data_IF_472236892040
#
_entry.id   IF_472236892040
#
_cell.length_a   1.000
_cell.length_b   1.000
_cell.length_c   1.000
_cell.angle_alpha   90.00
_cell.angle_beta   90.00
_cell.angle_gamma   90.00
#
_symmetry.space_group_name_H-M   'P 1'
#
loop_
_entity.id
_entity.type
_entity.pdbx_description
1 polymer ?
#
# COMPACT_ATOMS: atom_id res chain seq x y z
N UNK A 1 66.26 -18.16 -19.73
CA UNK A 1 65.10 -17.69 -20.29
C UNK A 1 64.17 -19.02 -19.83
N UNK A 2 63.54 -19.03 -18.89
CA UNK A 2 62.28 -19.88 -18.34
C UNK A 2 61.17 -19.83 -19.08
N UNK A 3 60.83 -20.85 -19.40
CA UNK A 3 59.24 -21.12 -20.44
C UNK A 3 58.39 -21.32 -19.76
N UNK A 4 57.34 -19.63 -19.89
CA UNK A 4 55.96 -19.64 -19.48
C UNK A 4 54.98 -20.83 -19.94
N UNK A 5 54.34 -21.68 -18.48
CA UNK A 5 53.30 -22.73 -18.94
C UNK A 5 52.13 -21.67 -19.08
N UNK A 6 50.97 -21.90 -19.40
CA UNK A 6 49.87 -21.56 -20.37
C UNK A 6 48.71 -22.44 -18.66
N UNK A 7 48.25 -21.26 -18.06
CA UNK A 7 46.74 -21.75 -17.19
C UNK A 7 45.92 -21.91 -17.82
N UNK A 8 45.58 -23.18 -17.84
CA UNK A 8 44.04 -23.96 -18.41
C UNK A 8 43.05 -23.21 -17.23
N UNK A 9 41.92 -22.34 -17.65
CA UNK A 9 41.00 -22.58 -17.40
C UNK A 9 40.08 -23.60 -17.48
N UNK A 10 39.82 -24.46 -16.65
CA UNK A 10 38.56 -25.27 -16.40
C UNK A 10 37.39 -24.64 -16.18
N UNK A 11 36.54 -25.27 -17.31
CA UNK A 11 35.24 -24.51 -17.38
C UNK A 11 34.65 -25.76 -15.79
N UNK A 12 34.29 -25.32 -14.93
CA UNK A 12 33.30 -25.95 -14.13
C UNK A 12 31.97 -26.35 -14.83
N UNK A 13 32.02 -26.60 -15.70
CA UNK A 13 29.95 -27.06 -16.14
C UNK A 13 29.44 -27.39 -14.33
N UNK A 14 28.88 -26.37 -13.64
CA UNK A 14 28.01 -26.43 -12.96
C UNK A 14 26.45 -27.08 -13.66
N UNK A 15 26.33 -28.51 -12.86
CA UNK A 15 24.80 -29.03 -13.33
C UNK A 15 23.81 -28.33 -13.34
N UNK A 16 23.20 -27.33 -14.45
CA UNK A 16 21.78 -26.51 -14.16
C UNK A 16 20.63 -27.67 -14.13
N UNK A 17 20.51 -27.73 -12.37
CA UNK A 17 19.31 -28.85 -11.87
C UNK A 17 18.07 -27.55 -12.23
N UNK A 18 17.66 -28.38 -13.37
CA UNK A 18 16.15 -28.01 -13.88
C UNK A 18 15.03 -27.52 -12.94
N UNK A 19 15.13 -25.97 -12.72
CA UNK A 19 14.13 -24.69 -12.37
C UNK A 19 12.51 -24.96 -13.07
N UNK A 20 12.40 -26.22 -13.55
CA UNK A 20 11.12 -26.36 -14.41
C UNK A 20 9.91 -27.30 -13.48
N UNK A 21 8.93 -26.50 -12.43
CA UNK A 21 7.69 -26.85 -12.04
C UNK A 21 7.07 -26.12 -10.54
N UNK A 22 8.04 -25.14 -10.50
CA UNK A 22 7.46 -24.02 -9.48
C UNK A 22 6.37 -23.17 -10.56
N UNK A 23 5.19 -23.12 -9.86
CA UNK A 23 3.72 -22.37 -9.83
C UNK A 23 4.27 -21.41 -10.34
N UNK A 24 4.10 -20.67 -11.83
CA UNK A 24 4.43 -18.78 -12.20
C UNK A 24 3.93 -18.18 -10.94
N UNK A 25 4.36 -17.52 -10.31
CA UNK A 25 3.72 -16.29 -9.41
C UNK A 25 2.59 -15.90 -10.05
N UNK A 26 1.97 -15.23 -9.80
CA UNK A 26 0.52 -14.56 -10.49
C UNK A 26 1.62 -12.94 -10.67
N UNK A 27 2.15 -12.64 -11.81
CA UNK A 27 1.78 -11.07 -12.23
C UNK A 27 0.89 -10.15 -12.05
N UNK A 28 1.22 -8.97 -11.34
CA UNK A 28 -0.51 -8.08 -11.68
C UNK A 28 -0.38 -7.37 -12.28
N UNK A 29 -1.50 -8.14 -13.50
CA UNK A 29 -1.54 -7.19 -14.71
C UNK A 29 -2.79 -6.42 -14.86
N UNK A 30 -3.14 -5.33 -16.16
CA UNK A 30 -4.42 -4.35 -16.30
C UNK A 30 -5.52 -5.32 -15.85
N UNK A 31 -5.94 -6.28 -16.07
CA UNK A 31 -6.83 -7.48 -16.18
C UNK A 31 -7.63 -7.63 -14.92
N UNK A 32 -6.24 -7.80 -13.94
CA UNK A 32 -6.16 -8.68 -13.15
C UNK A 32 -6.79 -7.40 -11.95
N UNK A 33 -6.14 -6.30 -12.26
CA UNK A 33 -6.31 -5.21 -11.37
C UNK A 33 -7.77 -4.86 -11.63
N UNK A 34 -7.45 -4.25 -12.68
CA UNK A 34 -9.69 -3.98 -13.42
C UNK A 34 -10.48 -4.38 -12.89
N UNK A 35 -10.18 -6.02 -12.46
CA UNK A 35 -11.26 -6.59 -11.78
C UNK A 35 -11.45 -6.55 -10.29
N UNK A 36 -10.70 -5.60 -9.93
CA UNK A 36 -10.57 -5.27 -8.34
C UNK A 36 -11.18 -3.93 -8.16
N UNK A 37 -11.61 -3.21 -8.84
CA UNK A 37 -12.34 -1.77 -9.19
C UNK A 37 -13.34 -1.75 -8.45
N UNK A 38 -13.40 -1.23 -7.40
CA UNK A 38 -14.69 -0.94 -6.84
C UNK A 38 -15.85 -0.19 -7.62
N UNK A 39 -16.80 -0.74 -7.64
CA UNK A 39 -18.09 -0.15 -8.13
C UNK A 39 -18.14 1.52 -7.50
N UNK A 40 -18.75 2.29 -8.57
CA UNK A 40 -19.07 3.73 -8.62
C UNK A 40 -20.03 3.72 -8.76
N UNK A 41 -21.02 3.72 -8.22
CA UNK A 41 -23.04 3.98 -9.04
C UNK A 41 -23.08 5.63 -8.88
N UNK A 42 -23.65 5.87 -9.99
CA UNK A 42 -23.81 7.45 -10.50
C UNK A 42 -24.62 8.28 -9.53
N UNK A 43 -25.23 7.47 -8.57
CA UNK A 43 -26.00 7.74 -7.61
C UNK A 43 -25.88 7.84 -5.95
N UNK A 44 -24.29 7.71 -6.29
CA UNK A 44 -22.97 7.38 -4.64
C UNK A 44 -22.92 8.85 -4.46
N UNK A 45 -22.94 9.44 -2.75
CA UNK A 45 -22.88 10.35 -2.18
C UNK A 45 -21.25 10.03 -1.59
N UNK A 46 -20.85 11.15 -0.99
CA UNK A 46 -19.54 11.04 -0.52
C UNK A 46 -19.35 10.11 0.81
N UNK A 47 -20.62 9.42 1.68
CA UNK A 47 -20.82 8.45 2.44
C UNK A 47 -20.13 7.10 1.65
N UNK A 48 -21.07 6.94 0.57
CA UNK A 48 -20.94 5.74 -0.44
C UNK A 48 -19.38 5.41 -0.85
N UNK A 49 -18.54 6.31 -0.63
CA UNK A 49 -17.29 5.94 -1.47
C UNK A 49 -16.02 5.64 -0.32
N UNK A 50 -16.95 5.68 0.97
CA UNK A 50 -15.91 5.18 2.14
C UNK A 50 -15.20 6.39 2.81
N UNK A 51 -15.12 6.36 4.13
CA UNK A 51 -13.88 7.38 5.10
C UNK A 51 -12.81 7.10 5.47
N UNK A 52 -11.95 7.87 5.48
CA UNK A 52 -10.05 7.37 5.56
C UNK A 52 -10.19 8.31 6.96
N UNK A 53 -9.89 7.48 7.81
CA UNK A 53 -9.11 8.48 9.16
C UNK A 53 -7.75 8.39 9.07
N UNK A 54 -6.59 9.52 8.70
CA UNK A 54 -5.35 9.26 8.03
C UNK A 54 -4.77 9.73 9.45
N UNK A 55 -3.89 9.26 10.52
CA UNK A 55 -3.33 9.63 11.67
C UNK A 55 -1.53 9.27 11.39
N UNK A 56 -1.35 10.97 10.99
CA UNK A 56 0.12 10.90 10.44
C UNK A 56 0.16 12.61 10.22
N UNK A 57 2.03 12.40 9.93
CA UNK A 57 2.29 14.07 10.48
C UNK A 57 2.99 14.10 11.49
N UNK A 58 3.65 15.11 11.67
CA UNK A 58 4.69 15.57 12.61
C UNK A 58 5.20 17.34 12.42
N UNK A 59 5.77 17.81 13.58
CA UNK A 59 6.28 19.21 12.60
C UNK A 59 7.22 19.00 11.49
N UNK A 60 8.13 17.69 12.12
CA UNK A 60 9.24 17.63 11.17
C UNK A 60 8.88 16.79 10.10
N UNK A 61 7.47 16.24 9.58
CA UNK A 61 7.29 15.52 8.59
C UNK A 61 6.02 16.02 8.29
N UNK A 62 5.45 17.08 8.35
CA UNK A 62 4.16 17.67 7.51
C UNK A 62 3.70 16.80 6.12
N UNK A 63 4.68 16.86 5.86
CA UNK A 63 4.46 16.88 4.03
C UNK A 63 3.66 15.05 3.97
N UNK A 64 4.30 14.04 4.67
CA UNK A 64 3.88 12.98 4.62
C UNK A 64 2.31 12.90 5.15
N UNK A 65 1.84 13.81 6.01
CA UNK A 65 0.07 13.97 6.21
C UNK A 65 -0.82 14.37 5.21
N UNK A 66 -0.25 14.85 4.20
CA UNK A 66 -0.34 16.30 2.92
C UNK A 66 -0.26 14.98 1.83
N UNK A 67 0.42 14.01 1.56
CA UNK A 67 1.00 12.98 0.77
C UNK A 67 -0.17 12.15 0.94
N UNK A 68 -0.47 11.46 2.37
CA UNK A 68 -1.81 10.62 2.57
C UNK A 68 -3.38 11.03 2.19
N UNK A 69 -3.38 12.04 2.62
CA UNK A 69 -5.02 12.98 2.13
C UNK A 69 -4.97 13.33 0.67
N UNK A 70 -4.09 13.66 0.18
CA UNK A 70 -4.30 13.67 -1.17
C UNK A 70 -4.52 12.07 -1.97
N UNK A 71 -3.54 11.67 -1.86
CA UNK A 71 -3.82 10.44 -2.13
C UNK A 71 -4.81 9.43 -1.83
N UNK A 72 -5.38 9.31 -0.87
CA UNK A 72 -6.82 9.14 -0.71
C UNK A 72 -7.86 9.56 -1.57
N UNK A 73 -7.82 10.66 -1.26
CA UNK A 73 -9.40 11.49 -2.36
C UNK A 73 -8.71 10.99 -3.17
N UNK A 74 -7.28 11.44 -4.36
CA UNK A 74 -7.19 10.55 -5.70
C UNK A 74 -7.45 9.51 -6.02
N UNK A 75 -6.98 8.54 -5.08
CA UNK A 75 -7.55 7.41 -5.52
C UNK A 75 -9.07 6.94 -4.83
N UNK A 76 -9.63 7.40 -4.60
CA UNK A 76 -11.41 7.91 -4.54
C UNK A 76 -12.25 7.88 -3.45
N UNK A 77 -11.11 8.06 -2.13
CA UNK A 77 -12.30 8.44 -0.84
C UNK A 77 -13.19 9.27 -0.82
N UNK A 78 -14.45 8.89 -0.24
CA UNK A 78 -15.37 9.92 -0.60
C UNK A 78 -15.53 11.07 0.94
N UNK A 79 -14.63 10.57 1.92
CA UNK A 79 -14.30 11.63 2.70
C UNK A 79 -12.58 11.28 3.61
N UNK A 80 -12.37 12.08 4.00
CA UNK A 80 -10.59 11.83 4.21
C UNK A 80 -10.39 13.40 5.76
N UNK A 81 -10.09 12.31 7.05
CA UNK A 81 -10.34 12.97 7.67
C UNK A 81 -8.75 13.06 8.34
N UNK A 82 -7.76 13.87 8.57
CA UNK A 82 -6.39 14.00 9.45
C UNK A 82 -6.73 13.91 10.79
N UNK A 83 -6.10 12.87 11.38
CA UNK A 83 -6.05 13.16 13.09
C UNK A 83 -4.41 13.73 13.26
N UNK A 84 -4.31 14.57 14.08
CA UNK A 84 -3.04 15.36 14.53
C UNK A 84 -3.46 15.39 15.96
N UNK A 85 -1.90 15.56 16.44
CA UNK A 85 -1.76 16.51 17.53
C UNK A 85 -2.54 17.87 17.62
N UNK A 86 -3.11 18.06 18.95
CA UNK A 86 -4.15 19.13 19.08
C UNK A 86 -3.09 20.94 18.95
N UNK A 87 -2.08 20.54 18.83
CA UNK A 87 -1.24 21.39 18.81
C UNK A 87 -0.65 21.93 17.56
N UNK A 88 -0.65 20.98 16.50
CA UNK A 88 -0.58 20.91 14.77
C UNK A 88 -1.68 20.91 14.48
N UNK A 89 -3.06 20.62 15.01
CA UNK A 89 -3.90 20.88 14.25
C UNK A 89 -4.55 22.15 13.21
N UNK A 90 -4.22 23.41 13.58
CA UNK A 90 -3.91 24.89 13.04
C UNK A 90 -3.12 25.30 11.92
N UNK A 91 -2.12 24.02 12.02
CA UNK A 91 -0.93 24.21 10.80
C UNK A 91 -1.57 23.57 9.87
N UNK A 92 -2.00 22.53 9.89
CA UNK A 92 -2.28 21.11 9.27
C UNK A 92 -3.53 21.76 8.33
N UNK A 93 -4.51 22.06 9.40
CA UNK A 93 -6.22 22.64 8.16
C UNK A 93 -5.84 24.01 7.88
N UNK A 94 -4.97 24.80 7.73
CA UNK A 94 -4.30 25.70 6.92
C UNK A 94 -3.52 25.34 5.91
N UNK A 95 -3.68 24.01 5.40
CA UNK A 95 -2.98 23.26 4.28
C UNK A 95 -3.51 22.44 4.00
N UNK A 96 -4.52 21.58 3.94
CA UNK A 96 -5.18 20.54 3.92
C UNK A 96 -6.42 21.26 3.27
N UNK A 97 -6.62 21.02 1.98
CA UNK A 97 -7.89 21.62 1.05
C UNK A 97 -9.19 20.89 0.97
N UNK A 98 -9.14 19.39 0.95
CA UNK A 98 -10.73 18.51 0.64
C UNK A 98 -9.99 17.76 2.04
N UNK A 99 -9.25 17.24 2.88
CA UNK A 99 -9.80 16.77 4.09
C UNK A 99 -10.39 17.32 5.26
N UNK A 100 -10.96 16.86 6.05
CA UNK A 100 -11.01 18.16 7.28
C UNK A 100 -9.79 17.43 8.30
N UNK A 101 -9.93 17.82 9.42
CA UNK A 101 -9.12 17.80 10.26
C UNK A 101 -9.61 17.08 11.50
N UNK A 102 -8.82 16.57 12.34
CA UNK A 102 -8.97 15.94 14.25
C UNK A 102 -8.12 16.23 14.83
N UNK A 103 -8.10 17.13 16.07
CA UNK A 103 -7.15 16.92 17.10
C UNK A 103 -7.35 16.02 18.14
N UNK A 104 -5.98 15.35 18.36
CA UNK A 104 -5.66 14.26 18.93
C UNK A 104 -5.18 14.85 20.44
N UNK A 105 -5.84 14.30 21.64
CA UNK A 105 -5.57 15.11 22.78
C UNK A 105 -4.06 14.80 23.12
N UNK A 106 -3.28 16.09 23.90
CA UNK A 106 -1.64 15.85 24.19
C UNK A 106 -1.21 15.68 25.00
N UNK A 107 -0.47 14.96 25.46
CA UNK A 107 0.06 15.21 27.29
C UNK A 107 1.44 16.04 26.89
N UNK A 108 1.96 16.33 26.18
CA UNK A 108 2.95 17.36 26.10
C UNK A 108 2.95 17.25 24.46
N UNK A 109 3.67 18.77 24.21
CA UNK A 109 3.70 19.28 22.66
C UNK A 109 4.38 18.16 21.76
N UNK A 110 3.53 18.29 20.75
CA UNK A 110 3.40 17.25 19.71
C UNK A 110 3.62 16.04 19.99
N UNK A 111 3.10 15.47 21.38
CA UNK A 111 3.08 13.64 22.18
C UNK A 111 1.41 13.75 22.41
N UNK A 112 1.26 12.80 21.59
CA UNK A 112 -0.30 12.76 21.78
C UNK A 112 -0.20 11.91 23.15
N UNK A 113 -1.49 12.20 23.84
CA UNK A 113 -2.33 11.40 25.46
C UNK A 113 -2.46 10.01 24.47
N UNK A 114 -2.64 8.81 24.55
CA UNK A 114 -2.86 7.55 24.18
C UNK A 114 -4.10 7.49 24.12
N UNK A 115 -4.64 7.29 25.64
CA UNK A 115 -5.87 6.89 26.00
C UNK A 115 -6.60 7.12 25.20
N UNK A 116 -6.91 8.67 25.96
CA UNK A 116 -7.98 9.49 25.31
C UNK A 116 -8.49 9.85 23.66
N UNK A 117 -6.60 9.98 22.97
CA UNK A 117 -6.69 9.69 21.48
C UNK A 117 -7.22 8.98 20.97
N UNK A 118 -7.33 7.39 21.93
CA UNK A 118 -8.17 6.35 20.88
C UNK A 118 -9.33 6.37 21.08
N UNK A 119 -9.99 7.02 22.58
CA UNK A 119 -11.60 7.27 22.25
C UNK A 119 -11.66 7.91 21.44
N UNK A 120 -11.36 8.97 21.65
CA UNK A 120 -11.64 10.13 19.79
C UNK A 120 -11.27 9.60 18.60
N UNK A 121 -10.68 8.69 18.27
CA UNK A 121 -10.61 7.97 17.00
C UNK A 121 -11.67 7.19 17.04
N UNK A 122 -11.77 5.91 18.09
CA UNK A 122 -13.00 5.00 17.90
C UNK A 122 -14.56 5.34 17.97
N UNK A 123 -14.63 7.20 18.44
CA UNK A 123 -16.01 7.93 18.44
C UNK A 123 -15.70 8.28 17.28
N UNK A 124 -14.98 7.94 16.05
CA UNK A 124 -14.87 9.13 14.57
C UNK A 124 -15.34 8.14 13.84
N UNK A 125 -16.66 8.18 13.46
CA UNK A 125 -16.94 7.72 12.22
C UNK A 125 -15.86 7.28 10.88
N UNK A 126 -15.31 6.31 10.73
CA UNK A 126 -14.68 6.25 9.50
C UNK A 126 -14.57 4.47 8.99
N UNK A 127 -14.25 4.33 8.33
CA UNK A 127 -14.46 2.91 6.85
C UNK A 127 -13.24 2.54 6.98
N UNK A 128 -11.67 2.94 7.60
CA UNK A 128 -10.68 2.82 7.19
C UNK A 128 -9.34 3.56 8.05
N UNK A 129 -8.39 2.99 8.42
CA UNK A 129 -7.49 4.21 9.23
C UNK A 129 -6.28 3.99 8.07
N UNK A 130 -5.46 4.98 8.06
CA UNK A 130 -3.97 5.03 7.61
C UNK A 130 -3.28 5.69 9.31
N UNK A 131 -1.90 4.53 9.58
CA UNK A 131 -1.43 5.15 10.66
C UNK A 131 -0.02 5.09 10.45
N UNK A 132 0.55 5.90 10.88
CA UNK A 132 2.26 5.94 11.14
C UNK A 132 3.54 7.13 10.36
N UNK A 133 2.57 7.40 8.78
CA UNK A 133 3.04 8.35 8.00
C UNK A 133 3.33 9.93 8.46
N UNK A 134 4.32 9.74 8.66
CA UNK A 134 5.17 11.07 9.47
C UNK A 134 5.35 11.21 10.81
N UNK A 135 4.55 10.44 11.45
CA UNK A 135 4.44 10.44 12.98
C UNK A 135 5.38 10.67 13.60
N UNK A 136 5.67 11.18 14.45
CA UNK A 136 6.48 11.30 15.63
C UNK A 136 7.19 10.53 16.35
N UNK A 137 8.46 10.13 16.31
CA UNK A 137 8.81 8.95 17.33
C UNK A 137 8.99 9.21 18.73
N UNK A 138 8.33 8.07 19.60
CA UNK A 138 8.44 7.97 20.87
C UNK A 138 7.24 6.85 21.63
N UNK A 139 7.36 6.89 22.51
CA UNK A 139 6.61 5.82 23.54
C UNK A 139 5.44 6.62 23.24
N UNK A 140 4.64 7.43 23.52
CA UNK A 140 3.43 7.66 23.48
C UNK A 140 2.57 7.04 22.02
N UNK A 141 3.27 7.45 21.00
CA UNK A 141 3.28 6.97 19.15
C UNK A 141 2.73 5.29 19.57
N UNK A 142 4.21 4.96 20.22
CA UNK A 142 4.13 3.73 20.04
C UNK A 142 2.94 2.77 20.73
N UNK A 143 2.77 3.31 22.25
CA UNK A 143 1.18 2.96 23.22
C UNK A 143 -0.03 3.38 22.31
N UNK A 144 -0.08 4.37 21.48
CA UNK A 144 -1.14 4.91 20.39
C UNK A 144 -1.56 3.53 19.60
N UNK A 145 -0.36 2.97 18.83
CA UNK A 145 -0.26 2.27 17.84
C UNK A 145 -0.44 1.04 18.40
N UNK A 146 -0.49 0.30 19.81
CA UNK A 146 -0.87 -1.19 20.63
C UNK A 146 -1.82 -0.97 21.09
N UNK A 147 -2.62 0.54 21.82
CA UNK A 147 -4.04 0.41 21.87
C UNK A 147 -5.12 0.51 20.51
N UNK A 148 -4.60 0.95 19.26
CA UNK A 148 -5.32 1.01 18.61
C UNK A 148 -5.78 -0.41 18.06
N UNK A 149 -4.50 -1.16 17.60
CA UNK A 149 -4.68 -2.29 17.14
C UNK A 149 -5.34 -3.40 18.37
N UNK A 150 -5.31 -3.26 19.43
CA UNK A 150 -6.09 -3.96 20.87
C UNK A 150 -7.32 -3.63 21.11
N UNK A 151 -7.33 -2.84 20.69
CA UNK A 151 -8.97 -1.88 21.13
C UNK A 151 -10.40 -1.71 19.92
N UNK A 152 -10.96 -3.23 20.35
CA UNK A 152 -12.37 -3.37 19.54
C UNK A 152 -13.23 -2.23 19.14
N UNK A 153 -14.11 -2.28 18.36
CA UNK A 153 -14.80 -1.71 18.16
C UNK A 153 -16.40 -1.70 18.48
N UNK A 154 -16.94 -0.90 18.94
CA UNK A 154 -18.52 -1.55 19.73
C UNK A 154 -19.18 -1.67 18.84
N UNK A 155 -20.05 -2.84 18.69
CA UNK A 155 -20.99 -3.58 18.06
C UNK A 155 -20.56 -3.77 16.15
N UNK A 156 -19.13 -3.08 15.54
CA UNK A 156 -19.30 -3.36 14.73
C UNK A 156 -17.70 -4.31 14.08
N UNK A 157 -17.37 -4.67 12.98
CA UNK A 157 -16.38 -5.53 12.34
C UNK A 157 -15.05 -4.03 12.58
N UNK A 158 -13.91 -4.86 13.40
CA UNK A 158 -13.32 -3.39 13.24
C UNK A 158 -12.65 -2.68 11.86
N UNK A 159 -12.34 -1.78 11.73
CA UNK A 159 -11.87 -0.60 10.68
C UNK A 159 -11.02 -1.34 10.41
N UNK A 160 -10.14 -2.03 9.17
CA UNK A 160 -8.90 -2.05 8.31
C UNK A 160 -7.74 -1.03 8.73
N UNK A 161 -6.45 -1.35 9.14
CA UNK A 161 -5.37 -0.11 9.03
C UNK A 161 -4.58 -0.39 7.85
N UNK A 162 -4.00 0.88 7.96
CA UNK A 162 -2.78 0.44 6.78
C UNK A 162 -1.86 0.71 7.99
N UNK A 163 -0.41 0.40 8.41
CA UNK A 163 0.18 0.37 9.24
C UNK A 163 1.79 0.86 8.15
N UNK A 164 2.57 1.82 8.00
CA UNK A 164 3.67 2.45 7.56
C UNK A 164 4.29 3.13 8.30
N UNK A 165 5.51 3.26 7.68
CA UNK A 165 6.61 4.09 8.27
C UNK A 165 6.56 3.93 10.02
N UNK A 166 6.19 5.31 10.90
CA UNK A 166 6.72 5.06 12.44
C UNK A 166 5.52 3.31 12.78
N UNK A 167 4.30 3.70 12.54
CA UNK A 167 3.65 2.63 12.99
C UNK A 167 4.60 1.42 12.77
N UNK A 168 5.08 0.90 11.58
CA UNK A 168 5.83 -0.27 11.47
C UNK A 168 7.24 -0.77 12.42
N UNK A 169 7.67 0.98 12.77
CA UNK A 169 8.84 0.91 13.68
C UNK A 169 8.46 0.62 15.22
N UNK A 170 7.21 1.38 15.74
CA UNK A 170 6.65 0.98 16.81
C UNK A 170 6.41 -0.68 16.97
N UNK A 171 5.51 -0.70 15.83
CA UNK A 171 5.58 -2.68 16.25
C UNK A 171 6.90 -3.55 16.24
N UNK A 172 7.46 -3.01 15.69
CA UNK A 172 9.18 -3.50 16.14
C UNK A 172 9.37 -3.83 17.19
N UNK A 173 8.82 -3.00 18.15
CA UNK A 173 9.49 -2.68 19.35
C UNK A 173 8.50 -3.79 20.30
N UNK A 174 7.18 -4.16 19.87
CA UNK A 174 6.08 -4.59 20.62
C UNK A 174 5.97 -6.24 21.37
N UNK A 175 7.40 -6.90 20.35
CA UNK A 175 6.84 -8.23 20.15
C UNK A 175 6.15 -9.16 19.24
N UNK A 176 5.46 -9.72 20.08
CA UNK A 176 4.19 -10.57 19.55
C UNK A 176 3.12 -9.73 19.32
N UNK A 177 3.07 -8.21 18.81
CA UNK A 177 2.30 -7.26 18.46
C UNK A 177 1.03 -7.88 18.03
N UNK A 178 1.18 -8.69 16.99
CA UNK A 178 0.08 -9.52 15.95
C UNK A 178 -1.28 -10.48 16.56
N UNK A 179 -0.62 -10.80 17.55
CA UNK A 179 -1.30 -11.79 19.05
C UNK A 179 -2.59 -10.68 19.49
N UNK A 180 -2.34 -9.88 19.48
CA UNK A 180 -3.30 -9.22 20.38
C UNK A 180 -4.15 -8.08 19.37
N UNK A 181 -3.75 -8.21 17.91
CA UNK A 181 -4.36 -7.36 17.35
C UNK A 181 -5.67 -8.15 16.85
N UNK A 182 -6.87 -7.16 16.86
CA UNK A 182 -8.41 -7.02 16.00
C UNK A 182 -8.73 -6.94 15.04
N UNK A 183 -7.57 -5.76 14.51
CA UNK A 183 -8.32 -5.44 13.25
C UNK A 183 -7.28 -6.09 11.84
N UNK A 184 -7.87 -6.24 10.99
CA UNK A 184 -7.14 -6.41 9.44
C UNK A 184 -6.45 -5.47 9.25
N UNK A 185 -5.19 -5.69 9.16
CA UNK A 185 -3.97 -4.98 8.33
C UNK A 185 -3.54 -5.07 7.49
N UNK A 186 -2.88 -3.87 6.75
CA UNK A 186 -1.81 -4.08 5.56
C UNK A 186 -0.60 -3.39 5.89
N UNK A 187 0.52 -3.91 6.09
CA UNK A 187 2.12 -3.81 6.26
C UNK A 187 2.39 -3.31 4.92
N UNK A 188 2.77 -2.05 5.24
CA UNK A 188 3.70 -1.24 3.83
C UNK A 188 5.23 -1.03 4.08
N UNK A 189 6.14 -1.95 4.79
CA UNK A 189 7.26 -2.27 4.96
C UNK A 189 8.47 -1.79 3.54
N UNK A 190 9.34 -1.37 3.56
CA UNK A 190 10.73 -1.25 2.94
C UNK A 190 11.72 -2.37 3.64
N UNK A 191 12.39 -3.03 2.66
CA UNK A 191 13.09 -3.85 3.09
C UNK A 191 13.98 -3.75 4.59
N UNK A 192 14.21 -2.38 4.84
CA UNK A 192 15.05 -2.06 6.33
C UNK A 192 13.65 -2.21 7.58
N UNK A 193 12.79 -1.97 7.25
CA UNK A 193 11.24 -1.70 7.90
C UNK A 193 11.08 -3.12 8.33
N UNK A 194 11.13 -4.00 7.07
CA UNK A 194 10.64 -5.44 7.11
C UNK A 194 11.36 -6.14 7.95
N UNK A 195 12.86 -5.84 7.97
CA UNK A 195 13.93 -6.61 8.97
C UNK A 195 13.38 -5.84 10.10
N UNK A 196 13.44 -5.00 10.58
CA UNK A 196 13.34 -4.08 12.28
C UNK A 196 12.08 -5.16 12.37
N UNK A 197 11.10 -5.01 11.80
CA UNK A 197 10.18 -5.84 12.09
C UNK A 197 9.97 -7.43 12.71
N UNK A 198 10.48 -8.09 11.64
CA UNK A 198 11.15 -9.50 11.94
C UNK A 198 11.28 -9.81 13.13
N UNK A 199 12.86 -8.94 13.28
CA UNK A 199 14.13 -9.20 13.99
C UNK A 199 12.99 -8.89 15.36
N UNK A 200 12.22 -7.93 15.76
CA UNK A 200 11.13 -7.74 16.99
C UNK A 200 10.65 -8.49 17.18
N UNK A 201 9.89 -9.12 16.27
CA UNK A 201 8.76 -10.46 16.41
C UNK A 201 9.73 -11.33 16.89
N UNK A 202 10.83 -11.81 16.66
CA UNK A 202 11.43 -13.13 16.80
C UNK A 202 11.21 -13.89 15.97
N UNK A 203 10.84 -13.51 14.65
CA UNK A 203 10.07 -14.40 13.83
C UNK A 203 11.56 -14.95 12.35
N UNK A 204 12.54 -16.34 12.68
CA UNK A 204 13.21 -16.25 12.41
C UNK A 204 13.26 -16.15 10.62
N UNK A 205 14.51 -15.75 10.07
CA UNK A 205 14.75 -15.92 8.98
C UNK A 205 14.60 -16.59 7.95
N UNK A 206 12.99 -16.70 7.54
CA UNK A 206 12.59 -18.22 6.59
C UNK A 206 13.20 -17.96 5.16
N UNK A 207 14.24 -16.75 4.70
CA UNK A 207 15.27 -16.99 3.51
C UNK A 207 16.51 -16.35 4.52
N UNK A 208 17.60 -17.01 4.09
CA UNK A 208 18.95 -16.62 4.36
C UNK A 208 19.16 -15.32 2.75
N UNK A 209 18.53 -14.57 2.73
CA UNK A 209 18.68 -13.70 1.29
C UNK A 209 19.03 -12.30 1.18
N UNK A 210 19.34 -11.71 0.39
CA UNK A 210 19.69 -10.19 0.23
C UNK A 210 18.03 -9.56 -0.35
N UNK A 211 16.71 -9.19 0.74
CA UNK A 211 15.75 -8.38 0.34
C UNK A 211 16.00 -7.49 -0.11
N UNK A 212 16.69 -7.10 -0.69
CA UNK A 212 16.83 -5.90 -1.92
C UNK A 212 17.07 -5.88 -3.06
N UNK A 213 17.80 -7.55 -3.51
CA UNK A 213 17.89 -8.18 -4.76
C UNK A 213 17.34 -8.95 -5.41
N UNK A 214 16.94 -10.14 -4.38
CA UNK A 214 16.47 -11.33 -4.45
C UNK A 214 15.11 -11.41 -4.71
N UNK A 215 14.69 -11.54 -5.66
CA UNK A 215 13.47 -11.41 -5.84
C UNK A 215 12.66 -12.91 -4.96
N UNK A 216 12.97 -14.26 -5.22
CA UNK A 216 12.38 -15.29 -4.58
C UNK A 216 12.73 -15.54 -2.91
N UNK A 217 13.69 -14.60 -2.35
CA UNK A 217 13.55 -14.44 -1.07
C UNK A 217 12.88 -13.53 -0.67
N UNK A 218 12.64 -11.87 -1.05
CA UNK A 218 11.35 -11.42 -0.89
C UNK A 218 10.33 -12.22 -0.71
N UNK A 219 9.80 -13.13 -1.84
CA UNK A 219 8.93 -13.46 -1.88
C UNK A 219 8.22 -14.72 -0.67
N UNK A 220 9.43 -15.39 -0.07
CA UNK A 220 9.68 -16.13 0.49
C UNK A 220 9.31 -15.67 1.87
N UNK A 221 10.49 -14.52 2.41
CA UNK A 221 10.07 -14.12 3.69
C UNK A 221 8.46 -12.90 3.46
N UNK A 222 8.14 -12.50 2.81
CA UNK A 222 7.00 -11.92 2.94
C UNK A 222 5.68 -12.76 3.05
N UNK A 223 5.66 -13.76 2.41
CA UNK A 223 4.70 -14.91 2.73
C UNK A 223 5.21 -15.69 3.91
N UNK A 224 6.14 -15.60 5.03
CA UNK A 224 6.35 -16.35 5.96
C UNK A 224 5.81 -15.28 7.06
N UNK A 225 6.12 -14.43 6.78
CA UNK A 225 5.64 -13.31 7.77
C UNK A 225 4.09 -12.88 7.57
N UNK A 226 3.89 -12.80 6.43
CA UNK A 226 1.93 -12.85 6.05
C UNK A 226 1.43 -13.72 6.94
N UNK A 227 1.69 -15.29 6.75
CA UNK A 227 1.41 -16.13 7.29
C UNK A 227 1.37 -16.40 9.39
N UNK A 228 2.72 -15.98 10.03
CA UNK A 228 2.78 -15.92 11.17
C UNK A 228 1.72 -14.48 11.81
N UNK A 229 1.98 -13.26 11.10
CA UNK A 229 1.24 -12.28 11.52
C UNK A 229 -0.64 -12.30 10.97
N UNK A 230 -0.98 -13.08 10.45
CA UNK A 230 -1.97 -13.19 10.46
C UNK A 230 -2.71 -11.93 9.36
N UNK A 231 -1.75 -11.60 8.92
CA UNK A 231 -2.28 -9.90 7.93
C UNK A 231 -1.42 -9.66 6.73
N UNK A 232 -1.81 -8.70 5.98
CA UNK A 232 -1.25 -8.77 4.37
C UNK A 232 0.28 -7.54 4.67
N UNK A 233 0.85 -8.31 4.16
CA UNK A 233 2.08 -7.42 4.09
C UNK A 233 2.46 -7.21 2.34
N UNK A 234 2.97 -5.84 2.24
CA UNK A 234 3.32 -5.60 0.87
C UNK A 234 4.71 -4.94 1.31
N UNK A 235 5.58 -5.80 0.56
CA UNK A 235 6.95 -5.57 0.83
C UNK A 235 7.66 -4.81 -0.35
N UNK A 236 7.50 -3.50 0.01
CA UNK A 236 8.34 -2.75 -1.03
C UNK A 236 9.45 -2.55 -1.57
N UNK A 237 9.66 -2.06 -3.00
CA UNK A 237 10.98 -2.11 -3.74
C UNK A 237 10.89 -2.75 -5.00
N UNK A 238 11.37 -2.96 -6.02
CA UNK A 238 11.48 -3.10 -7.22
C UNK A 238 10.63 -4.07 -7.42
N UNK A 239 9.57 -4.39 -8.09
CA UNK A 239 8.90 -5.45 -7.75
C UNK A 239 8.45 -5.83 -6.87
N UNK A 240 7.77 -5.04 -6.36
CA UNK A 240 7.16 -5.00 -4.69
C UNK A 240 6.13 -5.98 -4.44
N UNK A 241 6.22 -7.00 -3.63
CA UNK A 241 5.95 -8.17 -3.26
C UNK A 241 4.39 -8.07 -2.55
N UNK A 242 3.41 -8.65 -2.61
CA UNK A 242 2.03 -8.57 -1.77
C UNK A 242 1.93 -10.23 -1.23
N UNK A 243 2.26 -10.59 0.23
CA UNK A 243 1.57 -12.06 0.72
C UNK A 243 0.30 -11.59 1.29
N UNK A 244 -0.52 -12.55 1.74
CA UNK A 244 -1.68 -12.45 1.97
C UNK A 244 -1.31 -13.99 2.58
N UNK A 245 -2.59 -13.66 4.40
CA UNK A 245 -2.23 -14.82 5.46
C UNK A 245 -2.82 -16.41 4.61
N UNK A 246 -3.72 -16.31 3.99
CA UNK A 246 -3.98 -17.58 2.72
C UNK A 246 -2.85 -18.23 1.74
N UNK A 247 -1.80 -17.81 1.68
CA UNK A 247 -0.93 -18.06 0.86
C UNK A 247 -0.84 -17.47 -0.49
N UNK A 248 -1.33 -16.69 -0.81
CA UNK A 248 -1.44 -15.91 -1.78
C UNK A 248 -0.18 -15.01 -1.72
N UNK A 249 0.45 -15.16 -2.94
CA UNK A 249 1.45 -14.09 -3.37
C UNK A 249 1.76 -13.79 -4.48
N UNK A 250 1.56 -12.06 -4.47
CA UNK A 250 2.02 -11.48 -5.81
C UNK A 250 2.54 -10.89 -6.43
N UNK A 251 3.35 -10.31 -7.23
CA UNK A 251 4.25 -9.76 -7.59
C UNK A 251 3.77 -9.00 -8.31
N UNK A 252 4.14 -7.08 -8.01
CA UNK A 252 3.74 -5.95 -9.24
C UNK A 252 4.62 -6.19 -9.92
N UNK A 253 4.67 -5.90 -11.35
CA UNK A 253 5.29 -5.92 -12.38
C UNK A 253 6.45 -4.58 -12.38
N UNK A 254 6.36 -3.79 -11.53
CA UNK A 254 6.90 -2.14 -11.73
C UNK A 254 8.48 -2.37 -11.31
N UNK A 255 9.47 -1.34 -11.86
CA UNK A 255 10.72 -1.25 -11.44
C UNK A 255 10.87 -0.19 -12.22
N UNK A 256 10.80 0.75 -11.62
CA UNK A 256 10.56 2.36 -11.61
C UNK A 256 11.16 3.31 -11.04
N UNK A 257 13.28 3.59 -10.96
CA UNK A 257 13.97 4.41 -9.83
C UNK A 257 13.20 5.57 -9.59
N UNK A 258 12.23 6.27 -10.62
CA UNK A 258 11.75 7.40 -9.50
C UNK A 258 10.93 7.65 -8.52
N UNK A 259 10.52 5.91 -8.37
CA UNK A 259 9.89 5.71 -7.36
C UNK A 259 10.43 5.54 -5.99
N UNK A 260 12.05 5.39 -5.88
CA UNK A 260 12.48 5.35 -4.84
C UNK A 260 13.22 7.13 -4.20
N UNK A 261 11.71 7.78 -4.05
CA UNK A 261 12.01 9.23 -3.59
C UNK A 261 11.12 8.99 -2.57
N UNK A 262 11.52 10.17 -1.12
CA UNK A 262 10.95 10.09 -0.29
C UNK A 262 9.37 11.00 -0.48
N UNK A 263 8.47 10.16 0.38
CA UNK A 263 6.64 10.49 0.23
C UNK A 263 6.09 9.36 -0.91
N UNK A 264 6.88 9.48 -1.53
CA UNK A 264 5.81 7.42 -2.32
C UNK A 264 5.08 6.63 -1.68
N UNK A 265 5.70 6.14 -0.32
CA UNK A 265 5.61 5.44 0.36
C UNK A 265 4.09 5.65 1.17
N UNK A 266 4.09 6.96 1.21
CA UNK A 266 2.98 7.66 2.14
C UNK A 266 2.13 8.19 1.31
N UNK A 267 1.97 8.33 0.02
CA UNK A 267 0.97 8.10 -1.39
C UNK A 267 0.39 6.98 -1.38
N UNK A 268 1.01 5.67 -1.37
CA UNK A 268 0.57 3.90 -1.35
C UNK A 268 -0.04 4.25 -0.39
N UNK A 269 0.18 4.56 0.84
CA UNK A 269 -0.68 3.98 2.11
C UNK A 269 -1.86 4.37 2.00
N UNK A 270 -2.12 5.99 1.56
CA UNK A 270 -3.38 6.70 1.46
C UNK A 270 -3.97 6.31 0.22
N UNK A 271 -3.61 5.74 -0.62
CA UNK A 271 -3.72 4.89 -1.72
C UNK A 271 -4.60 3.87 -1.60
N UNK A 272 -4.03 2.66 -0.54
CA UNK A 272 -4.43 1.72 -0.48
C UNK A 272 -5.66 1.68 0.52
N UNK A 273 -5.37 2.46 1.68
CA UNK A 273 -6.70 3.17 2.71
C UNK A 273 -7.67 3.36 2.19
N UNK A 274 -7.96 4.37 1.14
CA UNK A 274 -8.73 4.53 0.34
C UNK A 274 -9.73 3.30 -0.25
N UNK A 275 -9.02 2.44 -0.79
CA UNK A 275 -9.61 1.46 -1.67
C UNK A 275 -10.18 0.19 -0.47
N UNK A 276 -9.52 0.07 0.92
CA UNK A 276 -9.90 0.18 1.90
C UNK A 276 -11.30 0.24 2.34
N UNK A 277 -11.64 1.51 2.93
CA UNK A 277 -12.30 2.23 3.02
C UNK A 277 -13.79 2.36 1.76
N UNK A 278 -13.52 1.98 0.59
CA UNK A 278 -14.00 1.70 -0.62
C UNK A 278 -14.88 0.28 -0.61
N UNK A 279 -14.49 -0.55 0.43
CA UNK A 279 -14.86 -1.81 0.85
C UNK A 279 -13.86 -3.14 0.51
N UNK A 280 -13.08 -3.02 -0.26
CA UNK A 280 -11.94 -4.37 -0.69
C UNK A 280 -11.38 -4.93 0.95
N UNK A 281 -11.16 -6.19 0.75
CA UNK A 281 -10.43 -6.87 1.81
C UNK A 281 -8.77 -6.27 1.30
N UNK A 282 -8.31 -7.08 2.23
CA UNK A 282 -7.01 -6.33 2.58
C UNK A 282 -6.11 -6.75 1.68
N UNK A 283 -5.98 -8.16 1.06
CA UNK A 283 -4.83 -8.10 -0.10
C UNK A 283 -5.84 -7.18 -1.40
N UNK A 284 -7.36 -7.76 -1.78
CA UNK A 284 -7.48 -7.06 -3.18
C UNK A 284 -7.16 -5.18 -2.86
N UNK A 285 -7.27 -5.02 -1.97
CA UNK A 285 -6.87 -3.44 -1.56
C UNK A 285 -5.26 -3.22 -2.27
N UNK A 286 -4.80 -3.85 -1.30
CA UNK A 286 -2.85 -3.84 -1.44
C UNK A 286 -2.27 -4.60 -3.00
N UNK A 287 -3.14 -5.20 -3.66
CA UNK A 287 -2.75 -5.53 -4.80
C UNK A 287 -2.87 -4.24 -5.91
N UNK A 288 -4.21 -3.87 -5.64
CA UNK A 288 -4.76 -2.79 -6.42
C UNK A 288 -4.11 -1.34 -6.37
N UNK A 289 -3.81 -1.00 -5.15
CA UNK A 289 -3.31 -0.08 -4.65
C UNK A 289 -1.71 0.03 -5.21
N UNK A 290 -1.15 -1.05 -5.03
CA UNK A 290 0.33 -1.28 -5.88
C UNK A 290 0.42 -1.17 -7.06
N UNK A 291 -1.01 -1.29 -7.68
CA UNK A 291 -1.15 -1.42 -9.20
C UNK A 291 -1.56 -0.07 -9.90
N UNK A 292 -2.26 0.73 -8.67
CA UNK A 292 -2.01 2.03 -9.09
C UNK A 292 -1.32 2.56 -9.03
N UNK A 293 -0.99 2.98 -7.72
CA UNK A 293 0.64 3.48 -7.66
C UNK A 293 1.83 3.23 -8.66
N UNK A 294 1.85 2.12 -8.71
CA UNK A 294 3.45 1.67 -9.77
C UNK A 294 3.08 2.52 -11.54
N UNK A 295 2.07 1.94 -11.89
CA UNK A 295 1.35 2.61 -12.75
C UNK A 295 1.36 4.11 -13.07
N UNK A 296 0.80 4.56 -12.01
CA UNK A 296 1.29 6.45 -11.74
C UNK A 296 2.31 7.20 -11.56
N UNK A 297 3.68 5.98 -11.35
CA UNK A 297 5.08 6.30 -10.97
C UNK A 297 4.99 6.08 -12.68
N UNK A 298 5.05 5.24 -13.49
CA UNK A 298 5.25 5.11 -14.76
C UNK A 298 4.86 5.85 -15.31
N UNK A 299 3.49 6.40 -15.61
CA UNK A 299 2.87 8.22 -15.92
C UNK A 299 3.41 8.83 -15.83
N UNK A 300 4.12 9.05 -14.77
CA UNK A 300 5.27 10.34 -14.30
C UNK A 300 6.48 10.30 -15.45
N UNK A 301 6.89 9.33 -14.95
CA UNK A 301 8.47 8.68 -15.23
C UNK A 301 8.53 8.85 -16.67
N UNK A 302 7.45 8.50 -17.52
CA UNK A 302 7.68 8.43 -18.96
C UNK A 302 7.05 10.17 -19.54
N UNK A 303 6.67 11.14 -18.84
CA UNK A 303 7.03 12.96 -18.99
C UNK A 303 7.79 13.10 -18.06
N UNK A 304 8.57 12.69 -17.18
CA UNK A 304 9.14 13.59 -16.73
C UNK A 304 11.11 13.35 -16.46
N UNK A 305 10.61 11.36 -17.46
CA UNK A 305 12.29 11.15 -17.11
C UNK A 305 12.74 10.20 -15.66
N UNK A 306 13.60 9.63 -15.49
CA UNK A 306 13.97 8.20 -14.40
C UNK A 306 14.12 8.90 -12.86
N UNK A 307 14.43 10.28 -13.08
CA UNK A 307 14.76 11.22 -12.08
C UNK A 307 14.17 12.69 -12.17
N UNK A 308 13.95 13.27 -10.85
CA UNK A 308 13.18 14.26 -10.93
C UNK A 308 11.70 14.00 -10.28
N UNK A 309 11.05 13.01 -10.04
CA UNK A 309 10.08 12.31 -9.96
C UNK A 309 9.44 12.88 -8.15
N UNK A 310 8.58 13.63 -7.91
CA UNK A 310 8.07 14.07 -6.64
C UNK A 310 7.22 13.26 -6.01
N UNK A 311 6.74 13.08 -4.90
CA UNK A 311 5.94 12.36 -4.61
C UNK A 311 4.67 13.15 -4.60
N UNK A 312 4.65 14.55 -4.81
CA UNK A 312 3.55 14.58 -5.19
C UNK A 312 2.89 14.90 -6.33
N UNK A 313 3.36 13.97 -7.21
CA UNK A 313 3.52 14.20 -8.87
C UNK A 313 2.25 13.10 -8.93
N UNK A 314 2.37 11.89 -7.85
CA UNK A 314 1.84 10.92 -8.53
C UNK A 314 0.37 10.71 -8.23
N UNK A 315 -0.15 11.65 -6.95
CA UNK A 315 -1.66 11.67 -6.92
C UNK A 315 -2.42 12.22 -8.00
N UNK A 316 -1.78 12.98 -8.83
CA UNK A 316 -2.92 13.09 -10.11
C UNK A 316 -2.92 12.67 -10.89
N UNK A 317 -2.04 11.39 -11.27
CA UNK A 317 -1.60 10.29 -12.57
C UNK A 317 -2.60 9.10 -11.59
N UNK A 318 -3.60 9.13 -10.37
CA UNK A 318 -4.35 8.16 -10.14
C UNK A 318 -5.20 8.14 -10.53
N UNK A 319 -6.17 8.83 -10.88
CA UNK A 319 -7.69 9.13 -11.31
C UNK A 319 -7.60 8.38 -13.12
N UNK A 320 -6.08 8.59 -13.66
CA UNK A 320 -5.79 8.27 -14.79
C UNK A 320 -5.70 6.86 -15.32
N UNK A 321 -5.08 6.50 -14.03
CA UNK A 321 -5.30 4.89 -14.16
C UNK A 321 -6.11 4.38 -13.47
N UNK A 322 -6.85 4.59 -12.54
CA UNK A 322 -8.33 3.94 -12.51
C UNK A 322 -9.38 4.44 -13.70
N UNK A 323 -8.93 5.21 -14.73
CA UNK A 323 -9.90 5.66 -15.41
C UNK A 323 -9.87 4.45 -16.63
N UNK A 324 -8.06 3.76 -16.88
CA UNK A 324 -7.65 3.20 -18.01
C UNK A 324 -8.16 1.96 -17.76
N UNK A 325 -8.01 1.53 -16.26
CA UNK A 325 -9.00 0.30 -15.27
C UNK A 325 -10.31 -0.16 -15.83
N UNK A 326 -11.34 1.20 -15.72
CA UNK A 326 -12.48 0.83 -15.89
C UNK A 326 -12.68 0.78 -17.38
N UNK A 327 -11.91 1.12 -18.45
CA UNK A 327 -12.13 0.46 -19.40
C UNK A 327 -11.62 -0.61 -20.46
N UNK A 328 -10.62 -1.31 -19.28
CA UNK A 328 -10.36 -2.87 -19.34
C UNK A 328 -11.22 -3.42 -19.27
N UNK A 329 -12.31 -2.60 -18.11
CA UNK A 329 -12.99 -3.76 -17.23
C UNK A 329 -14.14 -3.88 -18.01
N UNK A 330 -14.62 -2.64 -18.47
CA UNK A 330 -15.75 -2.66 -19.51
C UNK A 330 -15.74 -3.49 -20.81
N UNK A 331 -14.70 -3.75 -21.53
CA UNK A 331 -14.09 -4.44 -22.45
C UNK A 331 -14.28 -5.87 -22.86
N UNK A 332 -13.99 -6.32 -21.39
CA UNK A 332 -14.28 -8.11 -20.54
C UNK A 332 -15.09 -7.85 -20.05
N UNK A 333 -16.55 -7.20 -19.73
CA UNK A 333 -17.91 -7.94 -19.80
C UNK A 333 -18.54 -8.48 -20.81
N UNK A 334 -18.80 -10.43 -20.56
CA UNK A 334 -19.18 -11.03 -21.51
C UNK A 334 -20.37 -10.05 -21.37
N UNK A 335 -21.07 -10.01 -23.22
CA UNK A 335 -21.97 -9.70 -23.92
C UNK A 335 -21.69 -8.22 -24.93
N UNK A 336 -20.45 -7.29 -24.54
CA UNK A 336 -20.63 -6.33 -25.88
C UNK A 336 -19.43 -6.72 -26.03
N UNK A 337 -19.24 -7.69 -27.39
CA UNK A 337 -19.12 -7.54 -28.71
C UNK A 337 -20.05 -6.71 -29.52
N UNK A 338 -19.19 -5.77 -30.13
CA UNK A 338 -19.58 -4.62 -31.05
C UNK A 338 -20.11 -5.19 -32.43
N UNK A 339 -21.50 -6.16 -32.09
CA UNK A 339 -22.09 -6.32 -33.62
C UNK A 339 -22.01 -5.30 -34.35
N UNK A 340 -20.69 -5.18 -35.63
CA UNK A 340 -21.00 -4.85 -36.62
C UNK A 340 -22.07 -5.00 -37.63
N UNK A 341 -23.21 -5.41 -37.73
CA UNK A 341 -24.31 -5.55 -38.75
C UNK A 341 -23.94 -4.84 -39.90
N UNK A 342 -22.96 -5.55 -40.48
CA UNK A 342 -23.18 -5.43 -42.00
C UNK A 342 -24.87 -5.54 -42.69
N UNK A 343 -25.10 -4.33 -42.97
CA UNK A 343 -26.61 -4.44 -43.78
C UNK A 343 -26.46 -5.03 -44.51
N UNK A 344 -26.44 -6.08 -45.50
CA UNK A 344 -26.42 -6.52 -46.83
C UNK A 344 -27.39 -5.52 -47.56
N UNK A 345 -27.20 -4.49 -48.06
CA UNK A 345 -28.09 -4.06 -49.03
C UNK A 345 -28.22 -4.74 -50.07
N UNK A 346 -29.70 -4.87 -50.05
CA UNK A 346 -30.96 -5.85 -50.71
C UNK A 346 -30.66 -4.67 -52.14
N UNK A 347 -30.34 -4.48 -53.50
CA UNK A 347 -30.58 -3.99 -54.45
C UNK A 347 -31.60 -3.91 -55.06
N UNK A 348 -32.47 -3.14 -55.65
CA UNK A 348 -33.55 -2.90 -55.97
C UNK A 348 -33.47 -3.84 -57.48
N UNK A 349 -34.51 -5.09 -56.93
CA UNK A 349 -35.07 -5.53 -58.50
C UNK A 349 -36.15 -4.98 -59.31
N UNK A 350 -35.63 -4.66 -60.92
CA UNK A 350 -36.01 -4.08 -61.72
C UNK A 350 -37.28 -4.58 -61.94
#
# INVERSE_FOLDING_TARGET
>A
MPERRPLGFGRHEAAAASAKDAPAVPTLDDKAAAALLPERPPRGHKGTFGKVLAIAGSLDYAGAALLVCRAAGRAGAGLVTLAVPESLQPLFAAKVVEATTMALPEDDVEEVDPEPSIARILDHDHDAIVLGPGLRPGLATTELVRMLLATPEDDAAPAPVVLDAEALRSMATLGEWWTGSVRPCVLTPHPGEFERLRTGAGVEAGADGDLSGDDDARRTAALAAAQTWGHVVVLKGARTVIAEPDGTVTTAPFENPGLATGGTGDVLSGVIGALLAQGLAPGPAARLGVFLHGTAGDLVRDRLGDAGLLASDLPDSIPLVRKRLVGVAERNKPGKRLGFTVRNGDGPAA
#
